data_IF_720357822701
#
_entry.id   IF_720357822701
#
_cell.length_a   1.000
_cell.length_b   1.000
_cell.length_c   1.000
_cell.angle_alpha   90.00
_cell.angle_beta   90.00
_cell.angle_gamma   90.00
#
_symmetry.space_group_name_H-M   'P 1'
#
loop_
_entity.id
_entity.type
_entity.pdbx_description
1 polymer ?
#
# COMPACT_ATOMS: atom_id res chain seq x y z
N UNK A 1 -14.80 11.94 11.83
CA UNK A 1 -14.51 10.62 12.91
C UNK A 1 -13.40 9.63 12.00
N UNK A 2 -14.82 9.08 10.69
CA UNK A 2 -14.37 8.05 9.97
C UNK A 2 -13.09 8.83 8.68
N UNK A 3 -12.64 10.12 9.21
CA UNK A 3 -11.69 10.17 7.83
C UNK A 3 -10.20 10.04 9.29
N UNK A 4 -10.51 9.94 9.79
CA UNK A 4 -9.45 9.74 11.38
C UNK A 4 -8.83 8.51 11.35
N UNK A 5 -9.68 7.79 11.42
CA UNK A 5 -9.75 6.21 11.64
C UNK A 5 -9.24 5.40 10.50
N UNK A 6 -9.82 5.91 9.21
CA UNK A 6 -9.03 5.57 8.09
C UNK A 6 -7.54 5.84 7.47
N UNK A 7 -6.71 6.90 8.67
CA UNK A 7 -5.58 7.20 8.94
C UNK A 7 -4.78 6.14 9.77
N UNK A 8 -5.83 5.17 10.78
CA UNK A 8 -5.13 4.78 11.71
C UNK A 8 -4.41 3.21 10.98
N UNK A 9 -4.87 2.89 9.58
CA UNK A 9 -4.45 1.75 8.97
C UNK A 9 -3.29 1.97 8.80
N UNK A 10 -2.41 3.19 8.00
CA UNK A 10 -1.07 3.98 7.82
C UNK A 10 -0.33 3.02 8.83
N UNK A 11 -0.47 3.50 10.09
CA UNK A 11 0.09 3.62 11.19
C UNK A 11 0.12 2.12 11.52
N UNK A 12 -0.81 1.32 11.24
CA UNK A 12 -0.74 -0.47 11.42
C UNK A 12 0.23 -1.13 10.83
N UNK A 13 0.53 -0.42 9.36
CA UNK A 13 1.23 -0.99 8.38
C UNK A 13 2.78 -0.85 9.06
N UNK A 14 3.19 0.54 9.44
CA UNK A 14 4.03 1.00 10.14
C UNK A 14 4.55 -0.07 11.01
N UNK A 15 3.94 -0.22 11.86
CA UNK A 15 3.90 -1.13 12.88
C UNK A 15 4.26 -2.48 12.18
N UNK A 16 3.63 -3.04 11.38
CA UNK A 16 3.63 -4.42 10.51
C UNK A 16 5.42 -4.64 10.52
N UNK A 17 5.53 -3.32 9.78
CA UNK A 17 7.14 -3.41 9.09
C UNK A 17 7.87 -3.06 10.09
N UNK A 18 7.90 -2.63 11.15
CA UNK A 18 9.07 -2.56 12.22
C UNK A 18 8.70 -4.11 12.12
N UNK A 19 8.11 -4.77 12.38
CA UNK A 19 7.87 -6.11 13.48
C UNK A 19 8.64 -7.25 12.33
N UNK A 20 8.41 -6.81 11.41
CA UNK A 20 9.23 -7.83 10.10
C UNK A 20 10.71 -7.55 9.70
N UNK A 21 11.08 -6.33 10.26
CA UNK A 21 12.38 -5.79 10.12
C UNK A 21 12.83 -6.20 12.13
N UNK A 22 12.12 -6.66 12.76
CA UNK A 22 12.75 -7.06 13.56
C UNK A 22 13.25 -8.51 13.71
N UNK A 23 12.23 -9.57 13.22
CA UNK A 23 11.92 -10.68 13.10
C UNK A 23 13.69 -10.87 11.94
N UNK A 24 13.60 -9.86 10.85
CA UNK A 24 15.34 -10.55 10.17
C UNK A 24 16.06 -10.43 10.77
N UNK A 25 16.04 -9.37 12.09
CA UNK A 25 17.43 -9.26 12.97
C UNK A 25 17.41 -10.11 13.76
N UNK A 26 16.75 -10.73 14.80
CA UNK A 26 16.40 -11.89 15.24
C UNK A 26 17.33 -13.56 14.30
N UNK A 27 16.77 -13.25 13.44
CA UNK A 27 17.24 -14.13 12.11
C UNK A 27 18.26 -14.32 11.83
N UNK A 28 18.94 -13.31 12.12
CA UNK A 28 20.70 -12.82 11.59
C UNK A 28 21.54 -13.38 12.46
N UNK A 29 20.93 -13.05 13.98
CA UNK A 29 21.71 -13.02 15.38
C UNK A 29 21.49 -14.73 16.03
N UNK A 30 20.42 -15.59 14.88
CA UNK A 30 20.65 -17.12 15.45
C UNK A 30 21.38 -17.61 14.42
N UNK A 31 21.67 -17.31 12.90
CA UNK A 31 22.32 -17.73 12.34
C UNK A 31 23.16 -16.86 10.83
N UNK A 32 24.31 -16.48 11.16
CA UNK A 32 24.68 -15.57 10.31
C UNK A 32 24.91 -15.70 8.71
N UNK A 33 24.70 -17.17 8.63
CA UNK A 33 25.02 -17.42 6.85
C UNK A 33 23.74 -17.89 6.39
N UNK A 34 22.79 -18.27 6.66
CA UNK A 34 21.16 -18.15 6.49
C UNK A 34 20.67 -17.09 6.61
N UNK A 35 20.90 -16.13 8.03
CA UNK A 35 20.53 -14.58 7.74
C UNK A 35 20.98 -13.70 6.82
N UNK A 36 21.77 -13.94 6.21
CA UNK A 36 22.72 -12.76 5.16
C UNK A 36 21.86 -12.82 3.59
N UNK A 37 21.94 -14.47 3.45
CA UNK A 37 21.42 -15.04 1.69
C UNK A 37 19.95 -14.81 2.20
N UNK A 38 19.23 -15.80 3.01
CA UNK A 38 17.67 -15.85 3.04
C UNK A 38 17.07 -14.64 3.77
N UNK A 39 17.28 -14.19 4.87
CA UNK A 39 16.68 -13.57 5.73
C UNK A 39 17.10 -12.29 5.75
N UNK A 40 17.73 -11.49 4.60
CA UNK A 40 18.66 -9.84 4.45
C UNK A 40 18.07 -9.84 3.41
N UNK A 41 17.53 -10.55 2.09
CA UNK A 41 17.66 -10.29 0.22
C UNK A 41 16.42 -10.75 0.27
N UNK A 42 16.04 -12.29 0.20
CA UNK A 42 14.80 -12.52 0.06
C UNK A 42 13.28 -12.06 1.09
N UNK A 43 13.41 -12.21 2.21
CA UNK A 43 12.54 -11.73 3.06
C UNK A 43 12.03 -10.16 3.11
N UNK A 44 13.09 -9.47 3.28
CA UNK A 44 12.77 -7.52 2.90
C UNK A 44 12.25 -7.82 1.80
N UNK A 45 12.62 -8.57 0.90
CA UNK A 45 12.30 -8.22 -0.68
C UNK A 45 10.47 -8.57 -0.88
N UNK A 46 10.49 -9.52 -0.36
CA UNK A 46 9.05 -10.85 -0.22
C UNK A 46 8.67 -9.97 0.55
N UNK A 47 8.62 -9.06 1.98
CA UNK A 47 7.74 -8.66 3.08
C UNK A 47 6.85 -7.06 2.40
N UNK A 48 8.30 -6.59 1.53
CA UNK A 48 7.95 -5.07 1.11
C UNK A 48 6.87 -5.39 -0.13
N UNK A 49 7.17 -6.38 -0.64
CA UNK A 49 6.28 -6.29 -2.11
C UNK A 49 4.65 -6.57 -1.60
N UNK A 50 4.74 -7.86 -0.53
CA UNK A 50 3.36 -8.07 0.28
C UNK A 50 2.78 -6.72 1.03
N UNK A 51 3.66 -6.14 1.75
CA UNK A 51 3.34 -5.01 2.56
C UNK A 51 2.86 -4.04 1.18
N UNK A 52 3.35 -3.40 0.33
CA UNK A 52 2.98 -2.43 -0.87
C UNK A 52 1.88 -2.76 -1.36
N UNK A 53 1.67 -4.32 -1.89
CA UNK A 53 0.73 -4.80 -2.37
C UNK A 53 -0.78 -4.88 -1.57
N UNK A 54 -0.80 -4.82 -0.37
CA UNK A 54 -1.75 -4.65 0.63
C UNK A 54 -1.99 -3.34 1.19
N UNK A 55 -1.30 -2.26 1.24
CA UNK A 55 -1.66 -1.06 1.64
C UNK A 55 -1.97 0.08 0.44
N UNK A 56 -1.58 -0.38 -0.99
CA UNK A 56 -1.58 0.02 -1.97
C UNK A 56 -3.89 -0.33 -2.76
N UNK A 57 -3.95 -1.56 -2.45
CA UNK A 57 -5.24 -2.11 -2.18
C UNK A 57 -6.04 -1.37 -1.03
N UNK A 58 -5.66 -1.05 0.11
CA UNK A 58 -6.17 -0.32 0.90
C UNK A 58 -6.96 0.91 1.06
N UNK A 59 -5.60 1.51 0.63
CA UNK A 59 -5.23 2.80 0.15
C UNK A 59 -6.27 3.22 -1.22
N UNK A 60 -6.24 2.60 -1.81
CA UNK A 60 -7.56 2.81 -3.41
C UNK A 60 -8.88 2.69 -2.58
N UNK A 61 -9.07 1.93 -1.87
CA UNK A 61 -10.61 1.55 -1.26
C UNK A 61 -10.90 3.06 -0.23
N UNK A 62 -9.66 3.46 0.49
CA UNK A 62 -10.20 4.61 0.80
C UNK A 62 -10.27 5.83 0.38
N UNK A 63 -9.28 5.72 -0.59
CA UNK A 63 -9.32 6.89 -1.47
C UNK A 63 -11.19 7.40 -2.74
N UNK A 64 -11.26 5.75 -3.38
CA UNK A 64 -12.65 5.76 -3.46
C UNK A 64 -13.71 6.20 -3.16
N UNK A 65 -13.76 5.37 -2.10
CA UNK A 65 -14.95 6.13 -1.12
C UNK A 65 -15.06 6.81 -0.24
N UNK A 66 -13.95 7.63 -0.03
CA UNK A 66 -13.85 9.01 0.78
C UNK A 66 -13.84 9.99 -0.38
N UNK A 67 -12.87 10.58 -1.08
CA UNK A 67 -12.22 11.33 -1.83
C UNK A 67 -13.15 11.74 -3.15
N UNK A 68 -13.38 10.32 -4.12
CA UNK A 68 -14.03 10.41 -5.23
C UNK A 68 -15.66 10.34 -4.56
N UNK A 69 -16.40 9.57 -3.60
CA UNK A 69 -17.97 10.07 -3.31
C UNK A 69 -18.28 11.32 -2.81
N UNK A 70 -17.67 11.98 -2.13
CA UNK A 70 -17.42 13.46 -1.74
C UNK A 70 -17.16 14.55 -2.88
N UNK A 71 -15.79 14.55 -3.61
CA UNK A 71 -15.65 15.26 -5.15
C UNK A 71 -15.95 15.37 -5.81
N UNK A 72 -16.07 14.01 -6.33
CA UNK A 72 -16.93 13.58 -7.88
C UNK A 72 -18.08 13.38 -7.75
N UNK A 73 -19.11 14.82 -8.06
CA UNK A 73 -20.35 14.86 -8.87
C UNK A 73 -19.78 14.51 -10.45
N UNK A 74 -20.84 12.87 -10.06
CA UNK A 74 -20.74 12.61 -11.76
C UNK A 74 -21.57 13.30 -12.92
N UNK A 75 -21.35 14.63 -12.72
CA UNK A 75 -22.66 15.87 -13.72
C UNK A 75 -21.30 16.43 -14.86
N UNK A 76 -20.28 15.65 -14.43
CA UNK A 76 -18.99 16.16 -15.85
C UNK A 76 -19.46 15.44 -17.59
N UNK A 77 -19.77 16.28 -18.51
CA UNK A 77 -20.38 16.04 -19.76
C UNK A 77 -19.02 15.52 -20.63
N UNK A 78 -19.44 14.49 -20.64
CA UNK A 78 -18.34 14.02 -22.13
C UNK A 78 -17.70 14.81 -22.92
N UNK A 79 -17.00 15.54 -23.34
CA UNK A 79 -16.10 16.21 -24.60
C UNK A 79 -16.57 15.55 -25.49
N UNK A 80 -17.43 15.04 -26.51
CA UNK A 80 -17.66 14.86 -28.01
C UNK A 80 -16.63 16.13 -28.97
N UNK A 81 -15.68 15.43 -29.73
CA UNK A 81 -15.06 16.64 -30.28
C UNK A 81 -15.98 16.33 -32.22
N UNK A 82 -16.15 17.38 -32.59
CA UNK A 82 -17.18 17.67 -33.81
C UNK A 82 -16.00 16.58 -34.97
N UNK A 83 -16.76 15.89 -35.08
CA UNK A 83 -16.24 14.99 -36.60
C UNK A 83 -16.79 16.02 -37.76
N UNK A 84 -15.85 16.27 -38.56
CA UNK A 84 -16.30 16.25 -39.63
C UNK A 84 -15.86 15.62 -40.65
N UNK A 85 -17.11 15.35 -41.26
CA UNK A 85 -17.04 13.51 -42.38
C UNK A 85 -16.88 14.60 -43.62
N UNK A 86 -15.46 14.47 -44.28
CA UNK A 86 -15.10 15.04 -45.66
C UNK A 86 -15.64 13.65 -46.52
#
# INVERSE_FOLDING_TARGET
>A
LANMLSYARIAGFCIAHAAFALVVAELMHANPALGIGLGLIFLNLFSLTLEMMVVMIQALRLLYYEFSTKFFKGTGKPYTPYKITI
#
